data_IF_229050884416
#
_entry.id   IF_229050884416
#
_cell.length_a   1.000
_cell.length_b   1.000
_cell.length_c   1.000
_cell.angle_alpha   90.00
_cell.angle_beta   90.00
_cell.angle_gamma   90.00
#
_symmetry.space_group_name_H-M   'P 1'
#
loop_
_entity.id
_entity.type
_entity.pdbx_description
1 polymer ?
#
# COMPACT_ATOMS: atom_id res chain seq x y z
N UNK A 1 -26.28 55.49 26.29
CA UNK A 1 -24.55 54.51 27.30
C UNK A 1 -25.16 52.74 26.94
N UNK A 2 -26.42 52.54 26.87
CA UNK A 2 -26.69 51.03 26.81
C UNK A 2 -26.33 50.35 25.59
N UNK A 3 -26.48 51.25 24.14
CA UNK A 3 -26.20 50.49 23.03
C UNK A 3 -24.68 50.09 22.52
N UNK A 4 -24.16 51.04 23.22
CA UNK A 4 -22.33 50.44 23.02
C UNK A 4 -21.75 49.30 23.35
N UNK A 5 -22.76 48.47 24.80
CA UNK A 5 -22.53 47.58 25.38
C UNK A 5 -22.70 46.72 24.78
N UNK A 6 -23.62 46.51 24.36
CA UNK A 6 -24.27 45.58 23.37
C UNK A 6 -23.55 45.12 21.70
N UNK A 7 -22.52 46.19 21.55
CA UNK A 7 -21.93 45.82 20.54
C UNK A 7 -20.03 45.51 20.76
N UNK A 8 -19.74 45.72 22.02
CA UNK A 8 -18.72 45.11 22.58
C UNK A 8 -18.96 43.56 22.86
N UNK A 9 -20.38 43.21 23.42
CA UNK A 9 -20.25 41.87 23.72
C UNK A 9 -20.66 40.88 23.03
N UNK A 10 -21.12 41.11 21.52
CA UNK A 10 -20.77 40.74 19.90
C UNK A 10 -19.52 40.36 19.55
N UNK A 11 -18.93 40.84 19.62
CA UNK A 11 -17.67 41.17 19.65
C UNK A 11 -16.17 40.31 19.99
N UNK A 12 -17.15 39.49 21.62
CA UNK A 12 -16.12 38.67 22.40
C UNK A 12 -16.62 37.48 21.61
N UNK A 13 -17.77 37.04 21.68
CA UNK A 13 -17.87 35.62 21.13
C UNK A 13 -17.52 35.12 19.77
N UNK A 14 -16.78 35.89 18.93
CA UNK A 14 -16.53 35.66 17.76
C UNK A 14 -15.00 35.34 17.75
N UNK A 15 -14.16 35.51 18.99
CA UNK A 15 -12.92 35.12 18.92
C UNK A 15 -13.22 33.44 20.13
N UNK A 16 -14.53 33.22 20.54
CA UNK A 16 -14.54 31.73 20.88
C UNK A 16 -14.65 30.38 19.98
N UNK A 17 -14.71 30.45 18.87
CA UNK A 17 -14.68 29.27 18.19
C UNK A 17 -13.51 28.52 18.32
N UNK A 18 -14.06 27.14 19.21
CA UNK A 18 -13.07 26.07 18.74
C UNK A 18 -12.12 26.26 17.79
N UNK A 19 -11.30 26.27 17.52
CA UNK A 19 -9.78 26.03 16.65
C UNK A 19 -10.32 24.01 16.63
N UNK A 20 -11.01 23.72 15.85
CA UNK A 20 -11.20 22.63 14.89
C UNK A 20 -10.14 21.98 14.14
N UNK A 21 -9.30 22.14 14.92
CA UNK A 21 -7.98 21.48 14.06
C UNK A 21 -8.55 20.50 12.87
N UNK A 22 -7.79 21.08 11.75
CA UNK A 22 -8.10 20.32 10.41
C UNK A 22 -7.22 19.09 11.40
N UNK A 23 -8.09 17.79 10.79
CA UNK A 23 -7.52 16.50 10.66
C UNK A 23 -6.62 16.68 9.78
N UNK A 24 -5.05 16.92 10.22
CA UNK A 24 -3.86 16.91 9.43
C UNK A 24 -4.48 15.72 8.40
N UNK A 25 -3.93 15.86 7.31
CA UNK A 25 -4.06 14.88 6.22
C UNK A 25 -3.72 13.55 6.61
N UNK A 26 -4.54 12.68 6.83
CA UNK A 26 -4.13 11.56 7.26
C UNK A 26 -2.32 10.77 6.13
N UNK A 27 -1.48 10.62 6.36
CA UNK A 27 -0.33 10.42 5.92
C UNK A 27 -0.29 8.99 5.48
N UNK A 28 -0.86 8.54 3.92
CA UNK A 28 -0.94 6.69 3.16
C UNK A 28 0.30 6.47 3.54
N UNK A 29 1.59 7.04 4.16
CA UNK A 29 3.12 6.50 4.65
C UNK A 29 2.80 4.94 5.18
N UNK A 30 3.32 4.02 4.98
CA UNK A 30 3.22 2.39 5.40
C UNK A 30 4.97 2.74 5.75
N UNK A 31 5.10 2.25 6.84
CA UNK A 31 6.23 1.13 7.07
C UNK A 31 6.57 0.07 6.70
N UNK A 32 7.01 -0.05 5.98
CA UNK A 32 7.97 -1.67 5.31
C UNK A 32 9.09 -2.05 6.73
N UNK A 33 8.87 -3.16 7.20
CA UNK A 33 10.01 -3.79 8.08
C UNK A 33 10.46 -4.96 7.46
N UNK A 34 11.72 -4.96 6.55
CA UNK A 34 12.07 -6.15 5.81
C UNK A 34 13.38 -6.27 6.46
N UNK A 35 13.77 -7.93 5.98
CA UNK A 35 14.81 -8.18 5.82
C UNK A 35 16.24 -8.12 4.89
N UNK A 36 17.26 -7.77 5.59
CA UNK A 36 18.08 -7.52 4.57
C UNK A 36 18.95 -8.79 3.69
N UNK A 37 17.64 -9.57 2.62
CA UNK A 37 17.79 -10.20 1.85
C UNK A 37 17.68 -9.65 0.32
N UNK A 38 18.57 -9.68 -0.64
CA UNK A 38 18.61 -9.43 -2.19
C UNK A 38 17.13 -9.11 -2.05
N UNK A 39 16.46 -10.50 -2.99
CA UNK A 39 15.35 -10.73 -3.43
C UNK A 39 13.96 -9.73 -2.59
N UNK A 40 14.04 -9.93 -1.12
CA UNK A 40 12.75 -9.01 -0.35
C UNK A 40 13.33 -7.64 -0.94
N UNK A 41 14.43 -6.83 -0.31
CA UNK A 41 14.63 -5.48 -0.61
C UNK A 41 14.29 -4.62 -1.82
N UNK A 42 14.68 -6.11 -2.99
CA UNK A 42 14.58 -4.94 -4.54
C UNK A 42 12.74 -5.47 -4.52
N UNK A 43 12.19 -6.22 -4.34
CA UNK A 43 10.52 -5.83 -3.97
C UNK A 43 10.52 -4.39 -3.43
N UNK A 44 10.71 -4.55 -2.04
CA UNK A 44 10.30 -3.47 -1.22
C UNK A 44 11.09 -2.06 -1.68
N UNK A 45 12.36 -1.78 -2.46
CA UNK A 45 12.74 -0.91 -3.34
C UNK A 45 11.52 -0.58 -4.31
N UNK A 46 11.20 -0.92 -5.10
CA UNK A 46 9.90 -1.36 -6.60
C UNK A 46 8.48 -0.59 -5.65
N UNK A 47 8.26 -1.06 -4.34
CA UNK A 47 6.98 -0.73 -3.49
C UNK A 47 7.36 0.92 -3.34
N UNK A 48 8.72 1.08 -3.10
CA UNK A 48 9.34 2.19 -1.95
C UNK A 48 8.80 3.61 -2.90
N UNK A 49 9.10 3.08 -4.72
CA UNK A 49 9.21 3.80 -6.00
C UNK A 49 7.39 4.02 -6.03
N UNK A 50 6.75 3.35 -5.95
CA UNK A 50 5.34 3.36 -6.32
C UNK A 50 4.49 3.83 -5.42
N UNK A 51 4.50 3.58 -3.84
CA UNK A 51 3.95 4.78 -2.92
C UNK A 51 4.87 4.79 -1.88
N UNK A 52 4.01 5.83 -0.92
CA UNK A 52 4.52 6.47 -0.25
C UNK A 52 5.25 5.71 1.06
N UNK A 53 7.02 4.94 1.14
CA UNK A 53 6.98 4.28 1.77
C UNK A 53 8.44 4.09 2.53
N UNK A 54 8.21 4.40 3.70
CA UNK A 54 9.26 4.51 4.57
C UNK A 54 9.78 2.74 5.00
N UNK A 55 11.11 2.84 4.11
CA UNK A 55 11.81 1.36 4.37
C UNK A 55 12.89 1.17 5.95
N UNK A 56 12.75 0.00 6.52
CA UNK A 56 13.81 0.15 7.37
C UNK A 56 13.97 -1.55 7.33
N UNK A 57 15.40 -2.01 7.12
CA UNK A 57 16.28 -2.90 7.02
C UNK A 57 16.44 -3.64 8.60
N UNK A 58 15.95 -5.09 8.46
CA UNK A 58 16.90 -5.60 9.36
C UNK A 58 18.04 -6.78 9.31
N UNK A 59 18.38 -6.91 9.85
CA UNK A 59 19.38 -7.91 9.96
C UNK A 59 20.42 -8.27 11.44
N UNK A 60 20.73 -9.45 11.20
CA UNK A 60 21.83 -10.08 12.44
C UNK A 60 21.10 -11.23 13.33
N UNK A 61 21.09 -11.26 14.48
CA UNK A 61 20.36 -12.45 15.71
C UNK A 61 18.92 -12.03 15.99
N UNK A 62 18.22 -13.06 16.46
CA UNK A 62 16.96 -12.49 17.20
C UNK A 62 17.15 -11.60 18.45
N UNK A 63 18.49 -11.55 18.97
CA UNK A 63 18.78 -10.70 20.01
C UNK A 63 19.73 -9.99 20.33
N UNK A 64 20.15 -9.53 18.96
CA UNK A 64 20.71 -8.54 18.59
C UNK A 64 20.52 -8.21 16.96
N UNK A 65 19.74 -7.26 16.66
CA UNK A 65 19.18 -7.07 15.58
C UNK A 65 19.72 -5.85 15.61
N UNK A 66 20.47 -5.68 13.83
CA UNK A 66 20.90 -4.46 13.18
C UNK A 66 20.29 -3.64 12.44
N UNK A 67 19.76 -2.31 12.51
CA UNK A 67 18.68 -1.74 11.89
C UNK A 67 18.73 -0.71 11.30
N UNK A 68 18.64 -0.34 9.90
CA UNK A 68 18.83 0.10 8.59
C UNK A 68 17.49 1.01 8.56
N UNK A 69 17.80 2.07 8.43
CA UNK A 69 16.85 3.05 7.43
C UNK A 69 17.00 3.58 6.43
N UNK A 70 16.02 3.47 5.21
CA UNK A 70 16.32 4.44 3.97
C UNK A 70 16.22 5.54 4.23
N UNK A 71 17.04 6.60 3.58
CA UNK A 71 16.59 8.19 4.09
C UNK A 71 16.05 8.46 2.42
N UNK A 72 16.55 7.71 1.30
CA UNK A 72 16.14 8.39 0.06
C UNK A 72 17.58 7.91 -0.88
N UNK A 73 18.91 8.31 -0.13
CA UNK A 73 19.78 8.26 -0.70
C UNK A 73 20.52 7.16 -0.04
N UNK A 74 20.46 6.59 0.96
CA UNK A 74 21.62 5.83 1.41
C UNK A 74 20.75 5.44 2.72
N UNK A 75 21.42 4.26 3.06
CA UNK A 75 21.12 3.10 4.42
C UNK A 75 21.54 3.94 5.70
N UNK A 76 21.15 4.78 6.53
CA UNK A 76 21.60 5.07 7.97
C UNK A 76 21.23 4.51 8.84
N UNK A 77 22.30 3.61 9.50
CA UNK A 77 22.22 2.70 10.88
C UNK A 77 20.92 3.36 11.78
N UNK A 78 20.13 2.68 12.52
CA UNK A 78 19.04 2.99 13.38
C UNK A 78 19.05 2.51 14.42
N UNK A 79 19.33 3.25 15.76
CA UNK A 79 18.90 2.11 17.37
C UNK A 79 17.89 1.34 17.49
N UNK A 80 18.05 0.45 18.34
CA UNK A 80 16.64 -0.03 18.82
C UNK A 80 15.76 0.91 19.08
N UNK A 81 16.44 1.50 20.09
CA UNK A 81 15.49 3.02 20.95
C UNK A 81 14.56 3.77 20.11
N UNK A 82 15.71 4.34 19.49
CA UNK A 82 15.01 5.58 18.20
C UNK A 82 13.94 4.54 17.15
N UNK A 83 13.82 3.62 17.00
CA UNK A 83 12.84 2.19 16.17
C UNK A 83 11.58 2.43 17.08
N UNK A 84 11.59 2.26 18.14
CA UNK A 84 10.37 1.34 19.24
C UNK A 84 10.06 2.92 19.82
N UNK A 85 10.79 3.95 19.92
CA UNK A 85 10.27 5.01 19.98
C UNK A 85 9.36 6.37 18.74
N UNK A 86 10.29 5.47 17.46
CA UNK A 86 9.63 6.41 15.99
C UNK A 86 10.43 7.90 16.12
N UNK A 87 11.34 7.82 17.09
CA UNK A 87 12.13 8.90 16.78
C UNK A 87 12.75 9.40 15.59
N UNK A 88 13.13 8.70 14.76
CA UNK A 88 13.57 8.62 13.22
C UNK A 88 12.70 9.32 12.19
N UNK A 89 11.07 9.39 12.55
CA UNK A 89 10.17 9.34 11.41
C UNK A 89 10.12 10.93 11.58
N UNK A 90 9.65 11.39 10.67
CA UNK A 90 9.20 12.70 10.59
C UNK A 90 7.39 13.01 10.63
N UNK A 91 6.81 11.79 10.00
CA UNK A 91 5.67 11.78 9.67
C UNK A 91 5.53 10.18 10.37
N UNK A 92 4.27 10.16 11.47
CA UNK A 92 4.14 8.93 12.02
C UNK A 92 3.25 7.79 10.57
N UNK A 93 3.33 6.52 10.11
CA UNK A 93 2.76 6.07 9.61
C UNK A 93 1.73 5.12 9.86
N UNK A 94 0.70 5.26 9.20
CA UNK A 94 -0.52 4.66 9.76
C UNK A 94 -0.72 3.04 9.85
N UNK A 95 0.13 2.70 9.06
CA UNK A 95 0.20 1.22 8.25
C UNK A 95 1.86 0.65 8.27
N UNK A 96 1.67 -0.39 9.34
CA UNK A 96 3.19 -1.31 8.85
C UNK A 96 3.42 -2.29 8.48
N UNK A 97 3.67 -3.02 7.81
CA UNK A 97 4.13 -4.33 7.26
C UNK A 97 5.74 -5.02 7.91
N UNK A 98 5.23 -5.82 8.43
CA UNK A 98 6.31 -6.63 8.84
C UNK A 98 6.94 -8.42 7.95
N UNK A 99 7.53 -8.28 6.97
CA UNK A 99 8.40 -8.90 5.84
C UNK A 99 8.83 -10.27 7.06
N UNK A 100 8.96 -11.56 7.18
CA UNK A 100 9.39 -12.42 7.45
C UNK A 100 9.01 -13.27 8.81
N UNK A 101 8.96 -14.48 9.11
CA UNK A 101 8.48 -15.16 9.95
C UNK A 101 8.95 -14.94 11.56
N UNK A 102 8.15 -15.64 12.51
CA UNK A 102 8.48 -15.46 13.51
C UNK A 102 9.85 -15.88 14.12
N UNK A 103 10.62 -16.45 13.11
CA UNK A 103 12.38 -17.35 13.23
C UNK A 103 13.01 -16.30 13.09
N UNK A 104 12.86 -15.21 12.10
CA UNK A 104 13.92 -14.40 11.38
C UNK A 104 13.12 -13.18 12.05
N UNK A 105 11.76 -12.52 12.48
CA UNK A 105 11.82 -11.52 12.88
C UNK A 105 11.65 -11.02 14.44
N UNK A 106 12.66 -10.43 14.82
CA UNK A 106 13.07 -9.69 16.00
C UNK A 106 11.89 -9.68 16.62
N UNK A 107 11.25 -9.91 18.17
CA UNK A 107 9.98 -9.66 18.61
C UNK A 107 10.02 -8.19 19.09
N UNK A 108 10.97 -7.83 19.56
CA UNK A 108 11.48 -6.11 20.03
C UNK A 108 10.78 -5.26 18.73
N UNK A 109 10.93 -5.67 17.58
CA UNK A 109 10.31 -5.04 16.28
C UNK A 109 9.05 -4.99 16.22
N UNK A 110 8.39 -6.12 16.93
CA UNK A 110 7.13 -6.07 16.63
C UNK A 110 6.86 -4.89 17.81
N UNK A 111 7.09 -4.37 18.79
CA UNK A 111 6.81 -3.99 19.96
C UNK A 111 6.22 -2.13 19.50
N UNK A 112 5.88 -1.57 18.58
CA UNK A 112 5.78 -0.03 18.17
C UNK A 112 4.60 -0.28 17.96
N UNK A 113 3.64 -1.20 18.58
CA UNK A 113 1.87 -0.48 18.82
C UNK A 113 1.78 0.66 19.67
N UNK A 114 2.69 1.26 20.14
CA UNK A 114 2.69 2.66 20.93
C UNK A 114 2.00 4.13 20.08
N UNK A 115 3.14 3.43 18.59
CA UNK A 115 2.62 5.00 18.03
C UNK A 115 2.61 4.69 15.98
N UNK A 116 2.46 3.01 15.90
CA UNK A 116 1.64 2.34 14.59
C UNK A 116 0.14 1.74 15.19
N UNK A 117 -0.70 1.50 14.51
CA UNK A 117 -1.55 1.07 15.29
C UNK A 117 -2.27 -0.21 14.22
N UNK A 118 -1.85 0.07 12.84
CA UNK A 118 -2.23 -1.24 11.71
C UNK A 118 -1.07 -1.75 11.45
N UNK A 119 -0.82 -3.13 12.22
CA UNK A 119 0.39 -3.72 12.05
C UNK A 119 -0.15 -5.09 11.31
N UNK A 120 0.74 -5.48 10.09
CA UNK A 120 0.36 -6.52 9.69
C UNK A 120 1.86 -7.76 9.26
N UNK A 121 1.60 -8.78 9.54
CA UNK A 121 2.72 -9.49 9.06
C UNK A 121 3.05 -10.68 8.12
N UNK A 122 3.76 -10.39 6.78
CA UNK A 122 4.09 -11.47 5.78
C UNK A 122 5.15 -12.38 6.18
N UNK A 123 4.56 -13.54 6.79
CA UNK A 123 5.62 -14.75 6.82
C UNK A 123 6.84 -14.79 5.58
N UNK A 124 6.06 -15.11 4.56
CA UNK A 124 6.88 -15.63 3.33
C UNK A 124 7.40 -14.98 2.30
N UNK A 125 8.65 -14.54 2.45
CA UNK A 125 10.23 -14.18 1.24
C UNK A 125 9.62 -14.61 0.13
N UNK A 126 8.59 -15.42 -0.20
CA UNK A 126 9.01 -15.69 -1.81
C UNK A 126 8.05 -14.55 -2.61
N UNK A 127 8.90 -14.26 -3.41
CA UNK A 127 8.61 -13.24 -4.48
C UNK A 127 6.91 -13.20 -4.55
N UNK A 128 6.45 -13.92 -4.67
CA UNK A 128 5.28 -14.11 -5.56
C UNK A 128 4.21 -13.63 -4.23
N UNK A 129 4.64 -14.23 -3.14
CA UNK A 129 3.65 -14.43 -2.10
C UNK A 129 3.60 -12.97 -1.79
N UNK A 130 5.35 -12.26 -1.08
CA UNK A 130 5.50 -10.95 -0.93
C UNK A 130 5.02 -9.85 -1.54
N UNK A 131 4.74 -10.33 -2.87
CA UNK A 131 4.13 -8.87 -4.00
C UNK A 131 2.60 -8.91 -3.69
N UNK A 132 2.15 -9.98 -3.46
CA UNK A 132 0.41 -10.44 -2.93
C UNK A 132 0.15 -9.39 -1.89
N UNK A 133 1.22 -9.93 -0.89
CA UNK A 133 0.95 -9.59 0.60
C UNK A 133 0.86 -8.37 0.76
N UNK A 134 1.90 -7.97 0.15
CA UNK A 134 1.92 -6.09 -0.01
C UNK A 134 0.64 -5.58 -0.51
N UNK A 135 0.55 -6.47 -1.78
CA UNK A 135 -0.65 -5.48 -2.59
C UNK A 135 -1.94 -5.55 -1.81
N UNK A 136 -2.12 -6.25 -0.98
CA UNK A 136 -3.02 -6.91 -0.46
C UNK A 136 -3.66 -5.63 0.82
N UNK A 137 -2.60 -5.20 1.19
CA UNK A 137 -2.19 -4.24 2.14
C UNK A 137 -2.16 -2.87 2.05
N UNK A 138 -1.53 -2.49 0.89
CA UNK A 138 -0.81 -1.40 0.26
C UNK A 138 -2.27 -1.76 -1.31
N UNK A 139 -3.11 -0.91 -1.55
CA UNK A 139 -3.87 -0.88 -2.25
C UNK A 139 -3.62 -0.89 -3.46
N UNK A 140 -3.19 -1.80 -4.46
CA UNK A 140 -2.37 -1.77 -5.36
C UNK A 140 -3.19 -1.72 -6.75
N UNK A 141 -3.45 -0.77 -8.04
CA UNK A 141 -3.79 -0.40 -8.83
C UNK A 141 -3.93 -2.03 -10.26
N UNK A 142 -4.37 -2.11 -10.80
CA UNK A 142 -4.45 -2.96 -11.46
C UNK A 142 -3.24 -2.80 -13.04
N UNK A 143 -3.21 -1.87 -12.66
CA UNK A 143 -1.24 -1.40 -13.34
C UNK A 143 -0.37 -2.00 -12.68
N UNK A 144 -0.48 -1.81 -11.23
CA UNK A 144 1.15 -2.26 -10.58
C UNK A 144 0.69 -3.83 -10.79
N UNK A 145 0.26 -3.88 -10.44
CA UNK A 145 -0.54 -5.93 -10.20
C UNK A 145 0.60 -6.54 -12.02
N UNK A 146 0.28 -5.46 -13.43
CA UNK A 146 0.70 -5.69 -14.14
C UNK A 146 2.12 -5.48 -14.28
N UNK A 147 2.65 -4.81 -13.79
CA UNK A 147 3.84 -4.12 -13.60
C UNK A 147 4.91 -5.34 -12.69
N UNK A 148 4.35 -5.45 -11.95
CA UNK A 148 5.33 -6.47 -10.76
C UNK A 148 4.71 -7.92 -11.00
N UNK A 149 4.15 -8.26 -11.72
CA UNK A 149 4.16 -9.56 -12.30
C UNK A 149 4.77 -9.37 -13.65
N UNK A 150 5.21 -8.15 -14.42
CA UNK A 150 6.15 -8.66 -15.52
C UNK A 150 7.36 -8.44 -14.84
N UNK A 151 7.61 -7.47 -13.82
CA UNK A 151 9.18 -7.27 -13.44
C UNK A 151 9.95 -8.42 -12.95
N UNK A 152 8.90 -9.38 -12.36
CA UNK A 152 9.65 -10.74 -11.56
C UNK A 152 8.92 -12.02 -12.12
N UNK A 153 8.40 -12.19 -13.71
CA UNK A 153 8.29 -12.72 -14.69
C UNK A 153 6.86 -13.98 -13.69
N UNK A 154 6.32 -12.84 -13.16
CA UNK A 154 5.06 -13.90 -12.13
C UNK A 154 3.45 -13.77 -13.36
N UNK A 155 2.64 -15.18 -13.02
CA UNK A 155 1.59 -14.80 -13.53
C UNK A 155 0.69 -14.13 -13.02
N UNK A 156 -0.05 -13.47 -13.49
CA UNK A 156 -1.75 -12.77 -12.94
C UNK A 156 -2.68 -13.32 -13.36
N UNK A 157 -3.41 -14.49 -12.48
CA UNK A 157 -4.84 -15.10 -12.14
C UNK A 157 -5.51 -14.07 -11.93
N UNK A 158 -6.86 -14.10 -12.29
CA UNK A 158 -8.00 -13.24 -11.69
C UNK A 158 -8.92 -14.10 -11.00
N UNK A 159 -8.85 -13.58 -9.56
CA UNK A 159 -9.73 -14.71 -8.71
C UNK A 159 -11.34 -14.08 -8.82
N UNK A 160 -11.46 -13.21 -9.41
CA UNK A 160 -12.77 -12.48 -9.95
C UNK A 160 -13.20 -12.86 -11.41
N UNK A 161 -12.34 -13.72 -11.70
CA UNK A 161 -12.73 -13.76 -13.43
C UNK A 161 -14.16 -14.68 -13.49
N UNK A 162 -14.80 -15.17 -12.85
CA UNK A 162 -16.25 -15.84 -12.93
C UNK A 162 -17.43 -14.90 -13.01
N UNK A 163 -16.94 -14.11 -11.23
CA UNK A 163 -17.68 -13.52 -11.55
C UNK A 163 -17.83 -12.30 -12.27
N UNK A 164 -16.80 -11.31 -12.77
CA UNK A 164 -16.61 -10.37 -13.76
C UNK A 164 -17.27 -11.29 -15.14
N UNK A 165 -17.17 -12.29 -15.62
CA UNK A 165 -17.79 -12.90 -16.40
C UNK A 165 -19.36 -13.10 -16.60
N UNK A 166 -19.83 -13.76 -14.75
CA UNK A 166 -21.18 -13.87 -14.86
C UNK A 166 -21.87 -12.27 -14.92
N UNK A 167 -21.45 -11.40 -14.37
CA UNK A 167 -21.60 -10.26 -14.43
C UNK A 167 -21.68 -9.70 -16.02
N UNK A 168 -20.51 -10.28 -17.08
CA UNK A 168 -20.81 -9.60 -18.47
C UNK A 168 -22.13 -10.34 -19.10
N UNK A 169 -22.11 -11.44 -18.74
CA UNK A 169 -23.46 -12.56 -19.37
C UNK A 169 -24.96 -11.86 -18.74
N UNK A 170 -24.39 -11.68 -17.48
CA UNK A 170 -25.58 -10.70 -17.37
C UNK A 170 -25.89 -9.31 -18.01
N UNK A 171 -25.16 -9.05 -18.36
CA UNK A 171 -25.01 -7.42 -18.81
C UNK A 171 -25.57 -7.39 -20.55
N UNK A 172 -24.87 -8.70 -20.97
CA UNK A 172 -24.88 -8.90 -22.39
C UNK A 172 -26.10 -9.24 -22.77
N UNK A 173 -27.25 -10.33 -22.43
CA UNK A 173 -28.72 -10.47 -22.70
C UNK A 173 -29.67 -9.50 -22.02
N UNK A 174 -29.44 -8.16 -20.93
CA UNK A 174 -30.33 -7.27 -20.35
C UNK A 174 -30.61 -6.35 -21.83
N UNK A 175 -31.18 -6.80 -22.51
CA UNK A 175 -31.74 -5.63 -23.66
C UNK A 175 -32.84 -4.68 -22.39
N UNK A 176 -32.92 -4.98 -21.77
CA UNK A 176 -34.05 -3.80 -20.81
C UNK A 176 -33.77 -3.52 -19.63
N UNK A 177 -32.34 -3.47 -19.23
CA UNK A 177 -31.87 -2.66 -17.59
C UNK A 177 -31.42 -0.97 -18.33
N UNK A 178 -31.89 0.12 -17.76
CA UNK A 178 -32.06 1.41 -18.39
C UNK A 178 -30.83 1.48 -18.42
N UNK A 179 -30.17 2.35 -19.25
CA UNK A 179 -28.84 2.02 -19.33
C UNK A 179 -28.48 3.62 -18.59
N UNK A 180 -27.69 3.42 -17.57
CA UNK A 180 -28.02 4.44 -16.09
C UNK A 180 -26.48 4.88 -16.55
N UNK A 181 -26.59 6.03 -17.14
CA UNK A 181 -25.53 6.96 -17.63
C UNK A 181 -24.63 7.07 -16.22
N UNK A 182 -23.62 7.03 -16.10
CA UNK A 182 -23.10 7.64 -15.11
C UNK A 182 -22.79 9.09 -14.76
N UNK A 183 -23.83 9.32 -13.58
CA UNK A 183 -23.78 10.53 -12.89
C UNK A 183 -22.30 11.42 -13.61
N UNK A 184 -22.70 12.70 -14.16
CA UNK A 184 -21.95 13.65 -14.54
C UNK A 184 -21.05 14.08 -13.97
N UNK A 185 -19.73 13.66 -13.42
CA UNK A 185 -18.70 13.82 -12.51
C UNK A 185 -18.05 15.25 -13.05
N UNK A 186 -18.20 16.43 -11.79
CA UNK A 186 -17.54 17.38 -12.23
C UNK A 186 -16.66 17.86 -13.12
N UNK A 187 -16.04 17.31 -14.07
CA UNK A 187 -14.82 17.21 -14.71
C UNK A 187 -14.86 17.10 -16.14
N UNK A 188 -16.43 17.97 -16.74
CA UNK A 188 -16.36 18.01 -17.83
C UNK A 188 -15.92 19.21 -18.82
N UNK A 189 -15.16 20.33 -18.10
CA UNK A 189 -14.52 21.31 -18.51
C UNK A 189 -12.98 21.34 -19.24
N UNK A 190 -12.19 20.32 -18.97
CA UNK A 190 -11.21 20.29 -19.67
C UNK A 190 -10.63 18.81 -20.21
N UNK A 191 -11.32 18.50 -21.11
CA UNK A 191 -10.41 17.70 -22.52
C UNK A 191 -11.21 18.39 -23.92
N UNK A 192 -11.06 18.94 -24.48
CA UNK A 192 -11.53 18.68 -25.56
C UNK A 192 -10.09 18.55 -26.53
N UNK A 193 -10.14 17.23 -27.62
CA UNK A 193 -9.37 17.51 -28.82
C UNK A 193 -8.16 16.45 -28.28
N UNK A 194 -8.18 14.84 -28.44
CA UNK A 194 -7.53 14.30 -29.05
C UNK A 194 -8.21 13.34 -29.45
N UNK A 195 -8.61 13.30 -30.62
CA UNK A 195 -8.50 12.05 -31.41
C UNK A 195 -7.17 11.09 -31.08
N UNK A 196 -7.74 10.05 -30.51
CA UNK A 196 -6.65 8.57 -30.53
C UNK A 196 -7.59 7.62 -30.13
N UNK A 197 -7.19 6.86 -31.24
CA UNK A 197 -7.77 5.46 -30.92
C UNK A 197 -7.99 4.80 -29.43
N UNK A 198 -8.98 4.04 -29.66
CA UNK A 198 -9.05 3.43 -27.96
C UNK A 198 -8.18 2.19 -27.98
N UNK A 199 -7.37 1.88 -26.32
CA UNK A 199 -7.10 0.62 -26.34
C UNK A 199 -8.14 0.18 -25.41
N UNK A 200 -8.48 -1.36 -25.07
CA UNK A 200 -9.45 -1.90 -24.81
C UNK A 200 -9.06 -2.02 -23.54
N UNK A 201 -10.17 -2.28 -22.91
CA UNK A 201 -10.12 -3.33 -21.50
C UNK A 201 -9.58 -3.50 -20.66
N UNK A 202 -9.57 -2.86 -19.26
CA UNK A 202 -8.13 -2.71 -18.68
C UNK A 202 -9.42 -3.16 -17.44
N UNK A 203 -8.98 -4.65 -16.85
CA UNK A 203 -9.75 -5.62 -16.02
C UNK A 203 -8.95 -5.84 -15.20
N UNK A 204 -8.85 -5.89 -14.03
CA UNK A 204 -8.33 -6.14 -12.83
C UNK A 204 -8.03 -7.51 -12.09
N UNK A 205 -6.90 -7.70 -11.85
CA UNK A 205 -5.96 -9.22 -12.04
C UNK A 205 -5.73 -9.04 -10.15
N UNK A 206 -5.85 -10.40 -9.69
CA UNK A 206 -5.19 -10.88 -8.35
C UNK A 206 -5.47 -12.54 -7.78
N UNK A 207 -4.75 -13.48 -7.16
CA UNK A 207 -3.69 -14.41 -7.60
C UNK A 207 -3.70 -15.81 -7.39
N UNK A 208 -2.79 -16.67 -7.58
CA UNK A 208 -2.78 -18.04 -8.24
C UNK A 208 -1.89 -19.09 -7.11
N UNK A 209 -2.91 -20.35 -7.19
CA UNK A 209 -2.15 -21.47 -6.92
C UNK A 209 -1.38 -21.97 -7.39
N UNK A 210 -0.51 -23.22 -6.98
CA UNK A 210 0.41 -23.50 -7.80
C UNK A 210 0.34 -25.28 -8.21
N UNK A 211 -0.15 -26.00 -9.24
CA UNK A 211 -0.04 -27.39 -9.50
C UNK A 211 1.23 -27.93 -9.86
N UNK A 212 1.71 -29.06 -9.37
CA UNK A 212 2.52 -29.73 -9.28
C UNK A 212 3.76 -29.84 -10.67
N UNK A 213 4.89 -29.87 -10.88
CA UNK A 213 5.29 -30.22 -12.13
C UNK A 213 5.63 -31.54 -11.99
N UNK A 214 5.38 -32.14 -13.40
CA UNK A 214 5.77 -33.19 -13.77
C UNK A 214 7.58 -33.02 -14.21
N UNK A 215 7.94 -34.12 -13.62
CA UNK A 215 9.38 -34.39 -13.72
C UNK A 215 10.09 -34.84 -14.99
N UNK A 216 10.92 -34.31 -15.81
CA UNK A 216 11.68 -34.91 -16.95
C UNK A 216 12.82 -35.41 -16.75
N UNK A 217 12.84 -36.33 -17.00
CA UNK A 217 13.67 -37.37 -16.75
C UNK A 217 15.10 -37.40 -18.05
N UNK A 218 16.32 -37.01 -17.75
CA UNK A 218 17.54 -36.62 -18.59
C UNK A 218 17.90 -38.11 -18.79
N UNK A 219 18.09 -38.60 -19.99
CA UNK A 219 19.25 -39.43 -20.35
C UNK A 219 20.55 -39.26 -19.54
N UNK A 220 21.26 -40.18 -19.52
CA UNK A 220 22.69 -39.91 -18.88
C UNK A 220 23.50 -40.51 -20.11
N UNK A 221 24.60 -39.66 -20.24
CA UNK A 221 25.60 -39.80 -21.46
C UNK A 221 26.13 -40.58 -22.23
#
# INVERSE_FOLDING_TARGET
MKKLIWIFLAAVMVLSAPAVSSAVAQSDTVLLVVPSRYSVMQVAFDVARRYPTVLVSYQGTLEEPVLHVWNGYEWMALSLTDYQTGAFLQTYPDRTAFLGDDALLPAELRAINAWCNQVVQLPNLETHELVNGIGRYIPFTPADWRWFAGRYNLTLTNLKAEEAEAARRESWYDESAPVRSPKPGLFKYFTRSRRTRAPEGDAAIQPIEIPAADVVEIPAP
#
